data_IF_183971905458
#
_entry.id   IF_183971905458
#
_cell.length_a   1.000
_cell.length_b   1.000
_cell.length_c   1.000
_cell.angle_alpha   90.00
_cell.angle_beta   90.00
_cell.angle_gamma   90.00
#
_symmetry.space_group_name_H-M   'P 1'
#
loop_
_entity.id
_entity.type
_entity.pdbx_description
1 polymer ?
#
# COMPACT_ATOMS: atom_id res chain seq x y z
N UNK A 1 13.90 -0.64 4.02
CA UNK A 1 13.48 -1.65 4.08
C UNK A 1 11.96 -1.48 4.67
N UNK A 2 11.22 -1.73 4.49
CA UNK A 2 9.59 -1.16 3.97
C UNK A 2 9.17 -2.19 5.50
N UNK A 3 7.97 -1.40 6.33
CA UNK A 3 7.79 -2.21 7.07
C UNK A 3 5.92 -2.76 7.52
N UNK A 4 5.57 -3.60 7.12
CA UNK A 4 3.94 -4.18 7.19
C UNK A 4 3.38 -3.98 7.95
N UNK A 5 2.68 -3.24 8.27
CA UNK A 5 1.40 -3.10 9.31
C UNK A 5 0.15 -3.66 8.80
N UNK A 6 -0.47 -5.21 9.52
CA UNK A 6 -1.73 -5.27 9.65
C UNK A 6 -3.07 -4.65 10.61
N UNK A 7 -3.75 -4.55 9.70
CA UNK A 7 -5.38 -3.89 10.46
C UNK A 7 -6.02 -5.01 11.05
N UNK A 8 -6.57 -4.81 12.19
CA UNK A 8 -7.47 -5.73 13.37
C UNK A 8 -8.37 -6.34 12.51
N UNK A 9 -8.83 -7.74 12.57
CA UNK A 9 -9.41 -8.27 12.81
C UNK A 9 -11.09 -8.21 13.37
N UNK A 10 -12.46 -8.21 12.39
CA UNK A 10 -13.07 -7.52 12.55
C UNK A 10 -13.93 -8.86 13.12
N UNK A 11 -14.81 -8.49 14.17
CA UNK A 11 -15.07 -9.76 14.87
C UNK A 11 -16.64 -10.21 14.55
N UNK A 12 -16.98 -9.27 13.52
CA UNK A 12 -18.45 -9.51 12.61
C UNK A 12 -18.55 -9.71 11.80
N UNK A 13 -17.47 -11.34 11.13
CA UNK A 13 -17.23 -11.72 10.01
C UNK A 13 -18.52 -12.69 10.08
N UNK A 14 -18.82 -12.37 8.47
CA UNK A 14 -20.33 -13.82 8.42
C UNK A 14 -19.57 -14.51 8.16
N UNK A 15 -20.36 -16.43 8.07
CA UNK A 15 -19.50 -17.64 7.36
C UNK A 15 -20.35 -17.70 5.82
N UNK A 16 -21.17 -16.92 5.37
CA UNK A 16 -21.00 -16.89 4.38
C UNK A 16 -20.46 -15.67 3.15
N UNK A 17 -19.43 -14.87 3.91
CA UNK A 17 -18.37 -14.38 3.16
C UNK A 17 -17.16 -14.85 2.57
N UNK A 18 -17.03 -16.16 3.45
CA UNK A 18 -15.68 -16.90 2.78
C UNK A 18 -15.93 -17.55 1.14
N UNK A 19 -16.38 -17.08 0.26
CA UNK A 19 -16.77 -17.58 -0.62
C UNK A 19 -16.32 -16.74 -1.81
N UNK A 20 -15.68 -15.33 -1.13
CA UNK A 20 -15.04 -14.01 -1.65
C UNK A 20 -12.96 -14.21 -1.63
N UNK A 21 -12.71 -13.32 -2.27
CA UNK A 21 -11.21 -13.29 -2.45
C UNK A 21 -11.07 -12.23 -0.97
N UNK A 22 -10.41 -13.05 0.24
CA UNK A 22 -10.88 -12.23 1.48
C UNK A 22 -8.77 -11.93 1.24
N UNK A 23 -8.85 -10.81 0.81
CA UNK A 23 -7.63 -9.89 1.56
C UNK A 23 -7.52 -8.61 2.41
N UNK A 24 -6.79 -8.94 3.40
CA UNK A 24 -6.60 -7.79 4.60
C UNK A 24 -5.48 -6.36 3.99
N UNK A 25 -6.21 -5.45 4.83
CA UNK A 25 -6.04 -4.20 4.30
C UNK A 25 -4.51 -4.01 4.55
N UNK A 26 -3.41 -3.43 3.82
CA UNK A 26 -2.01 -3.70 3.72
C UNK A 26 -1.40 -2.05 3.64
N UNK A 27 -0.54 -1.91 5.17
CA UNK A 27 0.06 -0.65 4.82
C UNK A 27 1.37 -0.85 4.62
N UNK A 28 2.20 -0.47 3.62
CA UNK A 28 4.05 -0.67 3.50
C UNK A 28 4.44 0.88 4.00
N UNK A 29 4.99 0.92 4.89
CA UNK A 29 5.91 2.09 5.42
C UNK A 29 6.86 2.25 4.60
N UNK A 30 7.95 3.44 4.55
CA UNK A 30 9.58 3.36 4.28
C UNK A 30 9.61 3.06 2.69
N UNK A 31 8.75 2.98 1.67
CA UNK A 31 8.80 2.18 0.63
C UNK A 31 9.95 3.01 -0.21
N UNK A 32 10.55 2.62 -0.99
CA UNK A 32 11.93 3.15 -2.21
C UNK A 32 11.23 2.94 -3.26
N UNK A 33 11.15 3.80 -4.13
CA UNK A 33 10.46 4.63 -4.99
C UNK A 33 10.66 3.57 -6.44
N UNK A 34 12.35 2.35 -6.27
CA UNK A 34 12.40 1.61 -6.94
C UNK A 34 11.96 0.31 -6.81
N UNK A 35 11.24 0.04 -5.96
CA UNK A 35 11.08 -1.29 -5.16
C UNK A 35 9.76 -1.67 -5.97
N UNK A 36 8.99 -2.94 -6.22
CA UNK A 36 8.34 -3.29 -7.44
C UNK A 36 6.75 -2.61 -6.79
N UNK A 37 6.27 -2.90 -5.90
CA UNK A 37 5.14 -2.44 -5.36
C UNK A 37 4.95 -1.23 -5.09
N UNK A 38 6.13 0.03 -5.12
CA UNK A 38 5.62 1.26 -6.05
C UNK A 38 6.07 1.87 -7.61
N UNK A 39 5.94 0.17 -7.85
CA UNK A 39 6.08 0.42 -10.08
C UNK A 39 4.89 0.56 -10.26
N UNK A 40 4.52 -0.55 -9.56
CA UNK A 40 3.27 -1.62 -10.19
C UNK A 40 1.59 -1.91 -9.82
N UNK A 41 0.91 -1.81 -10.26
CA UNK A 41 -0.25 -1.77 -9.71
C UNK A 41 -0.71 -3.09 -9.08
N UNK A 42 -0.93 -3.30 -8.04
CA UNK A 42 -1.33 -4.49 -6.68
C UNK A 42 -2.65 -4.75 -7.08
N UNK A 43 -3.69 -3.85 -7.68
CA UNK A 43 -5.34 -4.41 -7.39
C UNK A 43 -5.61 -4.78 -6.40
N UNK A 44 -4.91 -4.90 -4.94
CA UNK A 44 -5.80 -4.83 -3.59
C UNK A 44 -5.63 -3.67 -2.61
N UNK A 45 -6.53 -4.24 -1.02
CA UNK A 45 -6.47 -3.14 -0.69
C UNK A 45 -4.95 -2.90 0.15
N UNK A 46 -3.48 -2.43 -0.81
CA UNK A 46 -2.76 -2.32 -0.41
C UNK A 46 -2.41 -0.95 -0.49
N UNK A 47 -2.08 -0.58 0.31
CA UNK A 47 -0.79 1.26 0.14
C UNK A 47 0.46 1.19 0.22
N UNK A 48 1.25 2.38 -0.75
CA UNK A 48 2.75 2.39 -0.26
C UNK A 48 2.83 3.86 0.17
N UNK A 49 3.35 3.97 1.62
CA UNK A 49 3.80 5.13 1.75
C UNK A 49 5.89 5.61 1.57
N UNK A 50 6.06 6.83 0.77
CA UNK A 50 6.93 7.12 0.14
C UNK A 50 7.12 8.73 1.15
N UNK A 51 8.56 8.21 1.88
CA UNK A 51 8.74 9.55 2.60
C UNK A 51 9.48 10.43 1.42
N UNK A 52 9.05 11.66 1.62
CA UNK A 52 9.83 12.96 1.43
C UNK A 52 10.56 14.33 2.09
N UNK A 53 11.65 14.56 1.72
CA UNK A 53 11.48 15.60 3.26
C UNK A 53 11.21 17.57 2.49
N UNK A 54 11.13 17.71 1.35
CA UNK A 54 10.14 18.71 0.94
C UNK A 54 9.50 18.77 -0.21
N UNK A 55 8.12 19.63 -0.34
CA UNK A 55 7.57 19.82 -1.03
C UNK A 55 8.00 19.61 -2.50
N UNK A 56 8.99 20.18 -3.30
CA UNK A 56 10.03 20.05 -4.44
C UNK A 56 10.20 18.32 -4.85
N UNK A 57 10.39 18.06 -3.52
CA UNK A 57 11.01 16.40 -3.73
C UNK A 57 9.60 15.68 -3.44
N UNK A 58 8.56 16.21 -3.32
CA UNK A 58 7.46 15.35 -3.13
C UNK A 58 6.66 15.26 -4.75
N UNK A 59 6.64 16.51 -5.24
CA UNK A 59 6.66 16.76 -6.65
C UNK A 59 7.04 16.00 -7.70
N UNK A 60 7.98 15.94 -7.43
CA UNK A 60 9.07 15.55 -8.29
C UNK A 60 8.83 14.21 -8.71
N UNK A 61 8.30 13.29 -7.46
CA UNK A 61 8.42 11.82 -6.69
C UNK A 61 6.55 11.55 -7.19
N UNK A 62 5.84 12.70 -7.47
CA UNK A 62 4.44 11.90 -8.31
C UNK A 62 4.24 11.79 -9.53
N UNK A 63 5.24 13.23 -9.82
CA UNK A 63 5.50 13.26 -11.47
C UNK A 63 6.29 11.88 -12.21
N UNK A 64 7.27 11.21 -10.86
CA UNK A 64 7.79 9.50 -11.44
C UNK A 64 6.57 8.65 -11.55
N UNK A 65 5.11 8.49 -10.74
CA UNK A 65 4.72 7.72 -10.60
C UNK A 65 3.47 7.62 -11.34
N UNK A 66 3.72 8.75 -12.43
CA UNK A 66 2.43 9.01 -13.85
C UNK A 66 2.93 8.71 -15.39
N UNK A 67 4.32 8.57 -15.01
CA UNK A 67 4.69 7.85 -16.56
C UNK A 67 4.16 6.49 -16.67
#
# INVERSE_FOLDING_TARGET
MARLTRSRENPDFNPFQIYLLDVNPTIFDHVDLAAEVAQEEIFGPVVSLIDFSDEEEAWSRHCFLDQ
#
